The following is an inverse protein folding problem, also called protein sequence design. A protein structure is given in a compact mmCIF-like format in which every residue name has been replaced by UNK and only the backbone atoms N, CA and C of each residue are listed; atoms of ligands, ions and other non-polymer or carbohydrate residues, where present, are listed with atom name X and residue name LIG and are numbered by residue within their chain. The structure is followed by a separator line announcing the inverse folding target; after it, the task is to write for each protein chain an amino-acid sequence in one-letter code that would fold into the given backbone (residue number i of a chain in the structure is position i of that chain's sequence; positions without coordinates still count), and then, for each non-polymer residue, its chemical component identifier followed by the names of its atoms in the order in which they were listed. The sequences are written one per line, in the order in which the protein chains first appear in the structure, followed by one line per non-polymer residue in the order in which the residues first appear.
data_IF_997861822905
#
_entry.id   IF_997861822905
#
_cell.length_a   1.000
_cell.length_b   1.000
_cell.length_c   1.000
_cell.angle_alpha   90.00
_cell.angle_beta   90.00
_cell.angle_gamma   90.00
#
_symmetry.space_group_name_H-M   'P 1'
#
loop_
_entity.id
_entity.type
_entity.pdbx_description
1 polymer ?
#
# COMPACT_ATOMS: atom_id res chain seq x y z
N UNK A 1 -10.09 14.16 -4.41
CA UNK A 1 -10.86 14.10 -5.48
C UNK A 1 -10.98 13.11 -6.15
N UNK A 2 -9.82 12.54 -7.17
CA UNK A 2 -10.52 11.33 -7.62
C UNK A 2 -11.28 10.12 -6.97
N UNK A 3 -11.37 10.13 -5.97
CA UNK A 3 -12.15 8.69 -4.74
C UNK A 3 -13.18 9.53 -5.25
N UNK A 4 -13.50 10.85 -4.57
CA UNK A 4 -14.55 11.39 -4.14
C UNK A 4 -15.39 11.37 -5.65
N UNK A 5 -14.86 11.49 -7.05
CA UNK A 5 -15.91 11.24 -8.01
C UNK A 5 -16.45 10.03 -8.11
N UNK A 6 -15.28 8.98 -8.10
CA UNK A 6 -15.62 7.79 -8.00
C UNK A 6 -17.16 7.05 -6.90
N UNK A 7 -17.06 7.69 -6.26
CA UNK A 7 -18.08 7.57 -5.01
C UNK A 7 -19.31 7.99 -5.59
N UNK A 8 -19.43 9.44 -6.23
CA UNK A 8 -20.53 10.22 -7.09
C UNK A 8 -20.95 9.39 -8.03
N UNK A 9 -20.11 8.91 -8.81
CA UNK A 9 -20.36 8.14 -10.11
C UNK A 9 -21.08 6.97 -9.43
N UNK A 10 -20.57 5.89 -8.70
CA UNK A 10 -20.99 5.26 -8.07
C UNK A 10 -22.65 5.15 -7.60
N UNK A 11 -22.62 6.34 -6.78
CA UNK A 11 -23.90 6.70 -6.32
C UNK A 11 -25.29 6.61 -6.89
N UNK A 12 -25.01 7.37 -8.08
CA UNK A 12 -25.47 7.15 -9.79
C UNK A 12 -25.71 6.38 -10.24
N UNK A 13 -24.79 5.34 -11.33
CA UNK A 13 -24.78 4.42 -11.98
C UNK A 13 -24.08 2.96 -11.03
N UNK A 14 -23.95 2.95 -9.93
CA UNK A 14 -23.21 1.81 -9.32
C UNK A 14 -22.04 1.73 -8.84
N UNK A 15 -21.31 1.82 -9.89
CA UNK A 15 -20.22 1.74 -10.23
C UNK A 15 -19.76 3.09 -10.67
N UNK A 16 -18.22 3.25 -10.44
CA UNK A 16 -17.82 4.83 -10.51
C UNK A 16 -16.27 3.56 -10.33
N UNK A 17 -15.24 4.49 -11.65
CA UNK A 17 -14.26 4.73 -12.33
C UNK A 17 -13.57 5.24 -12.43
N UNK A 18 -12.84 6.03 -11.99
CA UNK A 18 -11.79 6.80 -12.45
C UNK A 18 -9.94 6.61 -12.70
N UNK A 19 -9.51 7.25 -13.27
CA UNK A 19 -8.28 6.92 -14.46
C UNK A 19 -7.77 8.67 -13.84
N UNK A 20 -6.40 8.43 -13.50
CA UNK A 20 -5.63 9.82 -13.36
C UNK A 20 -4.41 9.89 -13.46
N UNK A 21 -4.04 11.15 -14.18
CA UNK A 21 -2.90 11.06 -14.81
C UNK A 21 -1.86 12.04 -15.11
N UNK A 22 -0.80 12.38 -14.53
CA UNK A 22 0.33 13.07 -14.56
C UNK A 22 0.36 13.78 -12.72
N UNK A 23 0.05 12.50 -12.34
CA UNK A 23 -0.13 13.12 -10.68
C UNK A 23 1.45 12.85 -9.62
N UNK A 24 1.18 12.75 -8.41
CA UNK A 24 2.34 12.41 -7.30
C UNK A 24 2.24 11.28 -6.80
N UNK A 25 3.35 11.50 -5.83
CA UNK A 25 3.06 9.87 -4.68
C UNK A 25 1.53 10.19 -3.55
N UNK A 26 1.06 9.59 -3.47
CA UNK A 26 -0.44 9.94 -3.00
C UNK A 26 -0.08 9.79 -1.46
N UNK A 27 0.95 9.03 -0.93
CA UNK A 27 1.07 8.30 0.45
C UNK A 27 0.09 6.68 0.63
N UNK A 28 -0.67 6.38 2.08
CA UNK A 28 -1.02 5.26 1.93
C UNK A 28 -2.48 4.74 0.98
N UNK A 29 -2.55 3.75 0.10
CA UNK A 29 -3.34 3.62 -0.18
C UNK A 29 -4.84 3.04 0.25
N UNK A 30 -4.90 2.52 2.08
CA UNK A 30 -5.86 2.48 2.51
C UNK A 30 -6.75 3.49 2.54
N UNK A 31 -5.86 4.66 2.61
CA UNK A 31 -6.73 5.76 2.77
C UNK A 31 -7.59 6.48 1.87
N UNK A 32 -7.84 6.21 0.58
CA UNK A 32 -8.70 6.06 -0.56
C UNK A 32 -9.47 5.18 -0.43
N UNK A 33 -9.19 3.78 0.22
CA UNK A 33 -10.21 2.79 0.13
C UNK A 33 -10.98 3.01 1.24
N UNK A 34 -10.47 3.62 2.44
CA UNK A 34 -11.39 4.00 3.52
C UNK A 34 -12.37 5.19 3.07
N UNK A 35 -12.42 6.12 2.28
CA UNK A 35 -13.27 7.10 1.50
C UNK A 35 -14.43 6.31 1.08
N UNK A 36 -14.18 5.13 0.71
CA UNK A 36 -15.65 4.80 -0.37
C UNK A 36 -16.35 3.82 1.05
N UNK A 37 -15.54 2.94 2.18
CA UNK A 37 -15.81 2.50 2.49
C UNK A 37 -16.93 3.13 3.88
N UNK A 38 -16.40 4.45 4.39
CA UNK A 38 -17.34 5.40 4.77
C UNK A 38 -18.71 5.77 4.11
N UNK A 39 -18.55 5.49 2.84
CA UNK A 39 -19.72 6.13 2.43
C UNK A 39 -20.12 4.40 2.01
N UNK A 40 -20.14 3.15 2.16
CA UNK A 40 -20.69 1.88 2.40
C UNK A 40 -20.46 1.09 1.17
N UNK A 41 -19.31 1.44 0.52
CA UNK A 41 -19.55 0.98 -1.14
C UNK A 41 -17.81 0.21 -0.86
N UNK A 42 -17.63 -0.72 -1.72
CA UNK A 42 -16.30 -1.64 -1.85
C UNK A 42 -15.78 -0.62 -2.92
N UNK A 43 -13.99 -0.76 -2.77
CA UNK A 43 -13.38 -0.35 -3.46
C UNK A 43 -12.08 -0.82 -4.18
N UNK A 44 -11.43 -0.33 -5.11
CA UNK A 44 -10.12 -0.67 -5.90
C UNK A 44 -9.44 -0.04 -6.02
N UNK A 45 -7.98 0.25 -5.57
CA UNK A 45 -6.70 1.07 -5.51
C UNK A 45 -6.17 0.54 -5.74
N UNK A 46 -5.44 1.33 -7.47
CA UNK A 46 -4.10 0.66 -7.73
C UNK A 46 -3.32 2.41 -7.93
N UNK A 47 -1.93 1.91 -7.97
CA UNK A 47 -1.00 2.85 -9.02
C UNK A 47 0.10 2.68 -9.00
N UNK A 48 0.72 3.07 -10.31
CA UNK A 48 2.17 2.69 -10.30
C UNK A 48 3.47 3.77 -9.56
N UNK A 49 4.57 3.94 -9.67
CA UNK A 49 6.03 4.29 -9.24
C UNK A 49 6.72 4.18 -9.58
N UNK A 50 8.12 4.67 -9.56
CA UNK A 50 9.56 4.70 -9.93
C UNK A 50 10.17 3.16 -10.05
N UNK A 51 11.17 2.91 -10.41
CA UNK A 51 11.44 1.61 -10.79
C UNK A 51 11.80 1.79 -9.13
N UNK A 52 11.86 0.12 -8.77
CA UNK A 52 12.06 -0.41 -7.69
C UNK A 52 12.28 -1.88 -7.25
N UNK A 53 11.55 -2.57 -8.20
CA UNK A 53 11.61 -4.09 -8.47
C UNK A 53 11.93 -4.30 -10.11
N UNK A 54 12.32 -5.59 -10.01
CA UNK A 54 12.82 -6.18 -11.24
C UNK A 54 11.80 -7.06 -11.49
N UNK A 55 11.41 -7.52 -12.81
CA UNK A 55 10.74 -8.58 -13.33
C UNK A 55 10.56 -10.03 -12.78
N UNK A 56 10.28 -10.88 -12.29
CA UNK A 56 10.61 -12.12 -12.07
C UNK A 56 11.73 -12.56 -13.51
N UNK A 57 12.43 -13.04 -12.88
CA UNK A 57 13.86 -13.70 -13.74
C UNK A 57 14.84 -12.27 -14.26
N UNK A 58 14.41 -11.20 -14.18
CA UNK A 58 15.22 -9.95 -14.07
C UNK A 58 16.22 -9.59 -12.59
N UNK A 59 17.59 -9.17 -13.23
CA UNK A 59 17.96 -8.27 -12.09
C UNK A 59 17.97 -6.75 -11.87
N UNK A 60 17.49 -6.38 -13.03
CA UNK A 60 17.56 -4.68 -12.68
C UNK A 60 15.84 -3.85 -12.59
N UNK A 61 16.07 -3.05 -11.76
CA UNK A 61 15.48 -2.27 -11.32
C UNK A 61 13.67 -1.77 -12.48
N UNK A 62 12.89 -2.17 -12.63
CA UNK A 62 12.08 -1.74 -14.08
C UNK A 62 10.50 -1.50 -13.02
N UNK A 63 10.14 -2.41 -12.07
CA UNK A 63 8.83 -1.87 -11.75
C UNK A 63 8.76 -1.24 -10.63
N UNK A 64 7.58 -0.45 -10.52
CA UNK A 64 7.52 -0.27 -8.89
C UNK A 64 7.11 -1.05 -8.09
N UNK A 65 7.37 -0.52 -6.68
CA UNK A 65 6.42 -1.57 -5.29
C UNK A 65 5.02 -0.60 -5.10
N UNK A 66 4.41 -0.15 -5.82
CA UNK A 66 3.61 0.73 -5.43
C UNK A 66 2.52 -0.02 -5.67
N UNK A 67 1.17 -0.11 -4.17
CA UNK A 67 0.46 -1.02 -3.71
C UNK A 67 -0.42 -1.48 -4.35
N UNK A 68 -1.31 -2.33 -4.16
CA UNK A 68 -2.29 -3.11 -4.75
C UNK A 68 -3.65 -2.72 -3.24
N UNK A 69 -4.42 -1.88 -3.18
CA UNK A 69 -5.30 -1.92 -2.27
C UNK A 69 -7.12 -2.48 -2.44
N UNK A 70 -7.29 -2.86 -1.95
CA UNK A 70 -8.65 -3.00 -1.97
C UNK A 70 -9.70 -2.84 -0.70
N UNK A 71 -10.81 -2.42 -0.65
CA UNK A 71 -11.59 -2.77 1.20
C UNK A 71 -13.33 -3.48 0.61
N UNK A 72 -13.94 -3.54 1.48
CA UNK A 72 -15.32 -3.63 1.37
C UNK A 72 -15.87 -3.44 2.87
N UNK A 73 -17.12 -2.71 3.24
CA UNK A 73 -17.29 -2.31 4.78
C UNK A 73 -18.12 -3.73 5.36
N UNK A 74 -18.29 -3.49 6.47
CA UNK A 74 -18.49 -4.41 7.46
C UNK A 74 -19.76 -4.15 8.32
N UNK A 75 -20.70 -4.83 9.11
CA UNK A 75 -21.22 -4.44 10.10
C UNK A 75 -21.04 -4.18 11.27
N UNK A 76 -21.00 -5.13 12.56
CA UNK A 76 -20.87 -4.87 13.51
C UNK A 76 -18.63 -5.14 13.68
N UNK A 77 -18.55 -5.84 12.37
CA UNK A 77 -17.04 -6.38 12.85
C UNK A 77 -16.22 -5.03 11.89
N UNK A 78 -14.80 -5.11 11.99
CA UNK A 78 -14.11 -4.37 10.99
C UNK A 78 -14.07 -4.35 9.87
N UNK A 79 -14.27 -3.94 9.25
CA UNK A 79 -14.10 -3.42 7.52
C UNK A 79 -12.39 -4.14 7.13
N UNK A 80 -12.98 -4.92 5.88
CA UNK A 80 -11.97 -5.10 4.91
C UNK A 80 -10.83 -4.41 4.18
N UNK A 81 -9.52 -3.69 4.77
CA UNK A 81 -9.03 -3.23 4.12
C UNK A 81 -7.60 -3.91 3.76
N UNK A 82 -7.18 -4.78 2.54
CA UNK A 82 -6.04 -4.95 2.37
C UNK A 82 -5.57 -3.54 1.53
N UNK A 83 -4.08 -3.03 1.88
CA UNK A 83 -3.24 -2.27 1.32
C UNK A 83 -1.92 -3.16 1.31
N UNK A 84 -0.95 -3.86 0.41
CA UNK A 84 0.17 -4.42 0.01
C UNK A 84 0.87 -4.12 -1.17
N UNK A 85 1.94 -3.71 -0.98
CA UNK A 85 3.53 -3.45 -1.72
C UNK A 85 3.54 -4.92 -2.62
N UNK A 86 3.72 -5.09 -3.86
CA UNK A 86 4.15 -6.09 -4.52
C UNK A 86 5.64 -6.92 -3.75
N UNK A 87 6.21 -6.25 -3.49
CA UNK A 87 7.86 -6.75 -2.65
C UNK A 87 7.43 -7.98 -1.35
N UNK A 88 8.79 -8.59 -1.24
CA UNK A 88 8.63 -9.69 -0.91
C UNK A 88 8.73 -8.98 0.92
N UNK A 89 9.69 -8.16 0.72
CA UNK A 89 9.88 -7.57 2.14
C UNK A 89 10.39 -6.00 1.92
N UNK A 90 9.76 -5.42 2.96
CA UNK A 90 9.85 -4.10 2.85
C UNK A 90 11.21 -3.69 3.30
N UNK A 91 11.51 -2.38 2.45
CA UNK A 91 12.95 -2.00 2.40
C UNK A 91 13.56 -1.78 4.37
N UNK A 92 12.62 -1.27 5.34
CA UNK A 92 12.97 -0.86 5.98
C UNK A 92 13.23 -1.95 7.39
N UNK A 93 12.72 -3.60 6.75
CA UNK A 93 12.90 -4.60 7.02
C UNK A 93 14.54 -5.10 6.76
N UNK A 94 15.12 -4.65 5.94
CA UNK A 94 15.99 -4.74 5.36
C UNK A 94 17.28 -3.63 6.61
N UNK A 95 16.92 -2.52 6.60
CA UNK A 95 17.23 -1.15 7.47
C UNK A 95 17.60 -1.83 9.05
N UNK A 96 16.40 -2.37 9.22
CA UNK A 96 16.11 -3.21 10.66
C UNK A 96 17.75 -4.28 10.95
N UNK A 97 17.63 -5.14 9.90
CA UNK A 97 18.37 -6.03 10.18
C UNK A 97 19.92 -5.78 10.02
N UNK A 98 20.27 -4.99 9.64
CA UNK A 98 21.50 -4.06 9.70
C UNK A 98 21.86 -3.42 11.00
N UNK A 99 21.14 -2.82 11.70
CA UNK A 99 20.74 -2.33 12.43
C UNK A 99 21.39 -2.87 13.90
N UNK A 100 20.68 -4.31 13.35
CA UNK A 100 20.72 -5.82 14.05
C UNK A 100 21.79 -6.39 13.89
N UNK A 101 22.58 -6.29 12.59
CA UNK A 101 23.59 -7.35 11.96
C UNK A 101 23.58 -8.81 12.24
N UNK A 102 21.79 -9.18 12.05
CA UNK A 102 21.21 -9.95 11.31
C UNK A 102 21.30 -10.03 9.70
N UNK A 103 21.26 -11.51 9.69
CA UNK A 103 20.89 -12.27 8.46
C UNK A 103 19.42 -12.09 7.88
N UNK A 104 19.54 -11.65 6.27
CA UNK A 104 17.95 -11.99 5.61
C UNK A 104 18.04 -13.23 5.25
N UNK A 105 16.55 -13.18 4.98
CA UNK A 105 16.40 -14.90 4.21
C UNK A 105 16.71 -14.62 2.52
N UNK A 106 17.42 -15.95 2.19
CA UNK A 106 18.14 -15.60 0.79
C UNK A 106 17.50 -14.99 0.03
N UNK A 107 15.94 -15.12 -0.08
CA UNK A 107 14.88 -14.88 -1.18
C UNK A 107 14.40 -13.70 -1.55
N UNK A 108 14.66 -12.56 -0.46
CA UNK A 108 14.22 -11.20 -0.39
C UNK A 108 15.17 -10.61 -1.42
N UNK A 109 16.30 -10.58 -1.91
CA UNK A 109 16.80 -9.72 -2.39
C UNK A 109 17.76 -10.45 -3.37
N UNK A 110 18.31 -9.69 -4.30
CA UNK A 110 19.21 -9.70 -5.20
C UNK A 110 20.69 -8.81 -4.72
N UNK A 111 21.65 -9.18 -4.88
CA UNK A 111 22.79 -8.11 -4.83
C UNK A 111 23.29 -7.52 -6.21
N UNK A 112 24.25 -6.70 -6.07
CA UNK A 112 24.95 -5.88 -7.69
C UNK A 112 24.87 -6.74 -9.22
N UNK A 113 25.28 -7.72 -8.75
CA UNK A 113 25.39 -8.82 -9.51
C UNK A 113 24.27 -9.74 -9.81
N UNK A 114 23.48 -9.82 -8.92
CA UNK A 114 21.94 -10.67 -9.63
C UNK A 114 22.20 -11.66 -8.52
N UNK A 115 23.06 -11.98 -8.15
CA UNK A 115 23.26 -13.26 -7.20
C UNK A 115 21.64 -13.30 -5.83
N UNK A 116 21.38 -13.92 -5.15
CA UNK A 116 20.62 -13.93 -3.99
C UNK A 116 21.33 -13.90 -2.62
N UNK A 117 20.94 -13.26 -1.86
CA UNK A 117 21.74 -13.12 -1.16
C UNK A 117 21.38 -12.51 1.13
N UNK A 118 21.79 -13.08 1.82
CA UNK A 118 21.91 -13.11 3.02
C UNK A 118 22.01 -12.11 3.75
N UNK A 119 22.97 -11.35 3.13
CA UNK A 119 23.64 -9.73 3.73
C UNK A 119 22.57 -8.80 3.12
N UNK A 120 22.37 -7.67 4.17
CA UNK A 120 21.37 -7.10 4.24
C UNK A 120 22.13 -5.94 3.31
N UNK A 121 23.51 -5.57 3.84
CA UNK A 121 24.22 -4.27 3.12
C UNK A 121 24.15 -4.69 1.51
N UNK A 122 24.59 -5.96 0.86
CA UNK A 122 24.92 -6.24 -0.40
C UNK A 122 23.30 -6.50 -0.49
N UNK A 123 22.06 -6.51 -0.25
CA UNK A 123 20.66 -6.14 -0.94
C UNK A 123 20.43 -4.89 -1.03
N UNK A 124 20.74 -3.90 -0.55
CA UNK A 124 20.53 -2.64 -0.28
C UNK A 124 21.23 -2.03 -1.95
N UNK A 125 22.33 -2.71 -1.96
CA UNK A 125 23.05 -2.20 -3.79
C UNK A 125 22.54 -3.02 -5.00
N UNK A 126 21.66 -4.05 -4.76
CA UNK A 126 21.07 -4.76 -5.18
C UNK A 126 19.47 -4.31 -5.76
N UNK A 127 18.53 -5.02 -5.13
CA UNK A 127 17.21 -5.39 -6.08
C UNK A 127 16.33 -6.33 -5.14
N UNK A 128 15.38 -5.53 -4.30
CA UNK A 128 14.20 -6.38 -3.75
C UNK A 128 13.50 -7.30 -4.54
N UNK A 129 13.26 -8.75 -4.45
CA UNK A 129 12.46 -9.55 -5.40
C UNK A 129 11.01 -9.49 -4.78
N UNK A 130 10.20 -9.85 -5.56
CA UNK A 130 8.49 -9.80 -5.90
C UNK A 130 8.29 -11.16 -5.08
N UNK A 131 7.15 -10.76 -4.26
CA UNK A 131 6.35 -12.16 -3.31
C UNK A 131 6.03 -12.48 -4.30
N UNK A 132 6.08 -13.95 -3.89
CA UNK A 132 5.36 -15.43 -4.24
C UNK A 132 6.08 -15.12 -5.77
N UNK A 133 7.45 -14.46 -5.88
CA UNK A 133 8.10 -15.08 -7.10
C UNK A 133 7.27 -14.18 -8.72
N UNK A 134 7.06 -14.79 -9.68
CA UNK A 134 5.97 -14.28 -10.90
C UNK A 134 4.88 -13.79 -10.71
N UNK A 135 4.26 -14.59 -8.84
CA UNK A 135 2.72 -13.73 -8.90
C UNK A 135 2.85 -12.08 -8.72
N UNK A 136 4.03 -12.25 -7.91
CA UNK A 136 4.15 -10.51 -7.39
C UNK A 136 4.40 -9.72 -8.33
N UNK A 137 5.59 -10.41 -9.27
CA UNK A 137 5.97 -9.50 -10.21
C UNK A 137 4.46 -9.67 -11.37
N UNK A 138 3.72 -10.30 -11.47
CA UNK A 138 2.21 -10.10 -12.57
C UNK A 138 1.77 -9.13 -11.53
N UNK A 139 1.86 -9.14 -10.42
CA UNK A 139 0.66 -7.88 -9.69
C UNK A 139 1.31 -6.40 -9.89
N UNK A 140 2.55 -6.09 -10.00
CA UNK A 140 3.26 -5.10 -9.72
C UNK A 140 3.59 -4.31 -11.81
N UNK A 141 3.08 -5.71 -12.58
CA UNK A 141 2.93 -5.24 -13.75
C UNK A 141 1.23 -5.12 -14.18
N UNK A 142 0.69 -5.60 -13.32
CA UNK A 142 -0.84 -5.19 -13.78
C UNK A 142 -1.23 -3.89 -12.84
N UNK A 143 -0.69 -3.48 -12.04
CA UNK A 143 0.05 -1.89 -11.72
C UNK A 143 0.16 -0.69 -12.76
N UNK A 144 0.84 -1.13 -13.28
CA UNK A 144 1.34 -0.52 -14.58
C UNK A 144 0.49 -0.40 -15.43
N UNK A 145 0.24 -1.51 -16.02
CA UNK A 145 -1.46 -1.68 -16.98
C UNK A 145 -2.03 -0.72 -16.52
N UNK A 146 -2.88 -0.77 -15.27
CA UNK A 146 -3.92 0.09 -14.71
C UNK A 146 -4.06 1.48 -14.66
N UNK A 147 -2.40 1.94 -14.46
CA UNK A 147 -2.30 2.94 -13.59
C UNK A 147 -1.49 4.08 -14.74
N UNK A 148 -0.07 3.07 -15.38
CA UNK A 148 0.53 3.89 -15.90
C UNK A 148 -0.02 3.67 -17.67
N UNK A 149 -0.24 3.02 -18.55
CA UNK A 149 -0.76 2.60 -19.35
C UNK A 149 -2.12 3.21 -20.13
N UNK A 150 -2.60 2.54 -19.42
CA UNK A 150 -4.46 2.99 -19.23
C UNK A 150 -4.77 4.45 -19.14
N UNK A 151 -4.08 4.86 -17.95
CA UNK A 151 -4.32 6.85 -17.84
C UNK A 151 -3.51 7.55 -18.95
N UNK A 152 -2.50 6.80 -19.25
CA UNK A 152 -1.63 7.88 -20.50
C UNK A 152 -0.78 8.65 -19.43
N UNK A 153 -0.08 8.06 -18.21
CA UNK A 153 1.07 8.60 -17.14
C UNK A 153 2.40 7.83 -17.73
N UNK A 154 3.37 8.09 -17.02
CA UNK A 154 4.49 7.18 -17.28
C UNK A 154 4.09 5.74 -17.15
N UNK A 155 4.95 4.91 -17.55
CA UNK A 155 4.73 3.59 -17.16
C UNK A 155 6.20 2.89 -17.65
N UNK A 156 6.33 1.70 -17.82
CA UNK A 156 7.69 0.32 -17.95
C UNK A 156 8.96 1.43 -17.43
N UNK A 157 8.70 2.04 -16.37
CA UNK A 157 9.97 2.08 -15.16
C UNK A 157 10.72 3.58 -16.01
N UNK A 158 9.34 4.44 -16.56
CA UNK A 158 9.66 6.08 -17.05
C UNK A 158 9.34 7.09 -15.58
N UNK A 159 8.34 6.48 -14.93
CA UNK A 159 7.97 7.36 -13.61
C UNK A 159 8.95 7.92 -12.90
N UNK A 160 9.39 9.14 -12.72
CA UNK A 160 10.13 9.72 -11.89
C UNK A 160 10.01 9.73 -10.54
N UNK A 161 11.44 9.04 -9.98
CA UNK A 161 11.48 9.01 -8.48
C UNK A 161 11.05 10.39 -7.61
N UNK A 162 10.00 9.87 -6.57
CA UNK A 162 9.88 11.33 -5.80
C UNK A 162 11.13 11.83 -5.48
N UNK A 163 12.04 11.80 -4.97
CA UNK A 163 13.10 12.40 -4.21
C UNK A 163 14.08 13.54 -5.54
N UNK A 164 13.62 12.79 -6.87
CA UNK A 164 13.99 14.07 -7.90
C UNK A 164 12.88 15.21 -8.30
N UNK A 165 13.84 16.56 -7.60
CA UNK A 165 12.79 17.17 -8.09
C UNK A 165 12.82 18.12 -9.64
N UNK A 166 13.93 17.50 -10.40
CA UNK A 166 14.15 18.09 -11.74
C UNK A 166 13.28 18.08 -13.10
N UNK A 167 11.78 17.05 -12.64
CA UNK A 167 10.88 16.29 -13.29
C UNK A 167 10.09 16.26 -12.70
N UNK A 168 8.43 16.64 -13.05
CA UNK A 168 7.26 16.03 -12.56
C UNK A 168 7.19 14.06 -12.79
N UNK A 169 6.62 13.70 -10.93
CA UNK A 169 7.14 12.47 -10.73
C UNK A 169 6.30 11.84 -12.36
N UNK A 170 4.65 12.48 -12.69
CA UNK A 170 3.72 11.45 -13.79
C UNK A 170 3.63 10.52 -13.27
N UNK A 171 3.17 10.18 -12.18
CA UNK A 171 2.31 8.85 -11.47
C UNK A 171 1.43 9.09 -12.20
N UNK A 172 0.59 7.55 -12.92
CA UNK A 172 -0.92 7.43 -12.45
C UNK A 172 -1.60 6.34 -11.52
N UNK A 173 -2.86 6.87 -11.43
CA UNK A 173 -4.08 5.66 -10.19
C UNK A 173 -5.15 5.52 -11.04
N UNK A 174 -5.56 4.41 -10.35
CA UNK A 174 -6.83 3.99 -11.14
C UNK A 174 -7.33 3.91 -9.79
N UNK A 175 -8.72 4.29 -9.60
CA UNK A 175 -9.57 3.95 -8.54
C UNK A 175 -11.05 3.67 -8.94
N UNK A 176 -11.62 2.38 -8.31
CA UNK A 176 -12.80 2.09 -8.41
C UNK A 176 -13.69 2.47 -7.25
N UNK A 177 -14.78 2.73 -6.83
CA UNK A 177 -15.91 2.75 -5.72
C UNK A 177 -17.11 1.54 -6.64
N UNK A 178 -17.35 0.49 -5.71
CA UNK A 178 -18.40 -0.37 -6.37
C UNK A 178 -19.72 0.21 -4.96
N UNK A 179 -20.68 -0.19 -5.71
CA UNK A 179 -22.11 -0.60 -4.34
C UNK A 179 -22.36 -2.04 -4.36
N UNK A 180 -22.71 -2.62 -3.17
CA UNK A 180 -22.78 -3.59 -2.94
C UNK A 180 -24.29 -3.61 -3.35
N UNK A 181 -25.29 -3.09 -2.94
CA UNK A 181 -26.36 -2.96 -2.91
C UNK A 181 -26.83 -3.18 -4.05
N UNK A 182 -26.26 -3.30 -5.74
CA UNK A 182 -26.68 -3.70 -6.81
C UNK A 182 -26.96 -4.77 -6.78
N UNK A 183 -26.61 -5.83 -6.05
CA UNK A 183 -26.86 -6.96 -6.19
C UNK A 183 -27.55 -7.66 -4.87
N UNK A 184 -27.23 -7.28 -3.60
CA UNK A 184 -28.22 -7.57 -2.28
C UNK A 184 -28.11 -6.35 -1.49
N UNK A 185 -29.31 -6.60 -0.35
CA UNK A 185 -28.97 -5.49 0.58
C UNK A 185 -27.73 -5.09 1.38
N UNK A 186 -27.66 -3.61 1.60
CA UNK A 186 -26.44 -3.55 1.99
C UNK A 186 -26.36 -3.87 3.93
N UNK A 187 -27.37 -4.27 4.15
CA UNK A 187 -27.72 -4.94 5.14
C UNK A 187 -27.10 -6.23 5.48
N UNK A 188 -27.59 -7.01 4.33
CA UNK A 188 -26.98 -8.58 3.94
C UNK A 188 -25.93 -8.89 3.62
N UNK A 189 -25.28 -7.68 3.01
CA UNK A 189 -23.95 -7.99 2.60
C UNK A 189 -22.70 -7.22 3.94
N UNK A 190 -23.33 -6.71 4.86
CA UNK A 190 -22.27 -6.27 6.02
C UNK A 190 -22.54 -7.68 7.31
N UNK A 191 -23.62 -8.33 7.10
CA UNK A 191 -24.02 -9.30 7.78
C UNK A 191 -23.12 -10.42 7.26
N UNK A 192 -23.00 -10.81 5.93
CA UNK A 192 -21.80 -11.22 5.09
C UNK A 192 -20.62 -11.14 5.73
N UNK A 193 -20.12 -10.19 5.29
CA UNK A 193 -18.97 -9.70 5.75
C UNK A 193 -18.17 -9.66 7.37
N UNK A 194 -18.97 -9.66 8.22
CA UNK A 194 -19.00 -9.79 9.59
C UNK A 194 -19.29 -11.24 10.14
N UNK A 195 -19.68 -12.20 9.04
CA UNK A 195 -19.74 -13.50 9.09
C UNK A 195 -18.42 -14.24 8.58
N UNK A 196 -17.68 -13.49 7.65
CA UNK A 196 -16.25 -13.88 6.69
C UNK A 196 -15.13 -13.41 7.37
N UNK A 197 -14.94 -12.39 8.18
CA UNK A 197 -14.64 -12.08 9.40
C UNK A 197 -14.60 -12.81 10.44
N UNK A 198 -15.51 -13.43 11.12
CA UNK A 198 -15.82 -14.23 12.56
C UNK A 198 -15.00 -15.57 12.28
N UNK A 199 -15.13 -16.06 10.65
CA UNK A 199 -14.97 -17.43 10.18
C UNK A 199 -13.08 -17.08 10.08
N UNK A 200 -12.75 -16.18 9.17
CA UNK A 200 -10.89 -16.13 9.37
C UNK A 200 -9.97 -15.81 10.44
N UNK A 201 -11.31 -15.00 11.36
CA UNK A 201 -10.33 -15.08 13.02
C UNK A 201 -9.90 -16.11 13.69
N UNK A 202 -11.44 -16.87 13.88
CA UNK A 202 -11.67 -18.16 14.48
C UNK A 202 -11.06 -19.52 13.65
N UNK A 203 -10.09 -19.29 12.66
CA UNK A 203 -9.77 -20.78 11.79
C UNK A 203 -8.96 -21.25 12.65
N UNK A 204 -9.11 -22.65 12.37
CA UNK A 204 -7.47 -23.12 13.34
C UNK A 204 -6.22 -22.63 12.86
N UNK A 205 -5.54 -22.19 14.14
CA UNK A 205 -4.42 -21.68 13.84
C UNK A 205 -3.57 -22.89 14.00
N UNK A 206 -2.19 -22.34 13.28
CA UNK A 206 -0.96 -23.00 13.28
C UNK A 206 0.03 -22.67 14.13
N UNK A 207 0.65 -23.77 14.43
CA UNK A 207 1.60 -24.01 15.78
C UNK A 207 2.61 -23.08 15.89
N UNK A 208 2.37 -22.14 16.77
CA UNK A 208 3.11 -21.13 17.28
C UNK A 208 2.58 -19.67 17.05
N UNK A 209 1.64 -19.89 16.67
CA UNK A 209 0.38 -18.64 16.19
C UNK A 209 -0.57 -18.49 17.53
N UNK A 210 -0.63 -17.13 18.08
CA UNK A 210 -1.41 -16.60 19.16
C UNK A 210 -3.04 -16.44 18.51
N UNK A 211 -2.51 -15.72 17.48
CA UNK A 211 -3.75 -15.12 16.78
C UNK A 211 -3.96 -14.90 15.78
N UNK A 212 -5.22 -15.06 14.80
CA UNK A 212 -4.84 -14.65 13.26
C UNK A 212 -5.79 -13.68 13.12
N UNK A 213 -5.18 -12.72 12.12
CA UNK A 213 -5.77 -11.48 12.50
C UNK A 213 -6.64 -11.17 10.61
N UNK A 214 -7.58 -10.29 10.77
CA UNK A 214 -8.11 -9.99 9.43
C UNK A 214 -7.11 -8.82 8.38
N UNK A 215 -7.20 -8.55 7.07
CA UNK A 215 -6.89 -8.42 6.65
C UNK A 215 -7.12 -6.19 7.03
N UNK A 216 -5.93 -5.83 7.27
CA UNK A 216 -6.42 -4.14 8.05
C UNK A 216 -6.51 -4.19 9.24
N UNK A 217 -6.74 -5.12 10.25
CA UNK A 217 -7.24 -5.46 11.48
C UNK A 217 -6.15 -4.58 12.46
N UNK A 218 -4.91 -5.32 12.22
CA UNK A 218 -3.59 -4.90 12.84
C UNK A 218 -3.78 -3.27 12.93
N UNK A 219 -3.56 -2.63 11.46
CA UNK A 219 -3.55 -1.06 11.45
C UNK A 219 -4.63 -0.75 12.51
N UNK A 220 -5.92 -0.60 11.87
CA UNK A 220 -6.98 -0.81 13.02
C UNK A 220 -7.10 -0.22 14.13
N UNK A 221 -6.59 -1.78 14.96
CA UNK A 221 -6.20 -1.75 16.06
C UNK A 221 -5.18 -0.58 16.89
N UNK A 222 -4.25 -0.27 15.93
CA UNK A 222 -2.72 0.50 16.08
C UNK A 222 -3.65 1.99 16.15
N UNK A 223 -4.62 2.40 15.15
CA UNK A 223 -4.94 3.40 15.09
C UNK A 223 -5.93 3.69 16.61
N UNK A 224 -6.53 3.04 16.65
CA UNK A 224 -7.46 2.92 17.87
C UNK A 224 -7.01 3.30 19.34
N UNK A 225 -5.69 2.57 19.44
CA UNK A 225 -4.81 2.71 20.19
C UNK A 225 -4.15 4.59 20.16
N UNK A 226 -3.73 4.61 19.21
CA UNK A 226 -3.14 6.01 18.86
C UNK A 226 -3.46 7.43 18.86
N UNK A 227 -5.19 7.14 18.96
CA UNK A 227 -6.18 7.89 19.15
C UNK A 227 -6.14 8.19 20.54
N UNK A 228 -5.73 7.44 21.21
CA UNK A 228 -5.84 7.69 23.37
C UNK A 228 -4.61 8.12 23.40
N UNK A 229 -3.52 7.61 22.88
CA UNK A 229 -2.53 7.88 23.20
C UNK A 229 -1.21 8.37 22.55
N UNK A 230 -1.68 9.36 21.48
CA UNK A 230 -0.89 9.98 20.91
C UNK A 230 -0.19 9.39 20.10
N UNK A 231 0.85 9.58 18.72
CA UNK A 231 1.46 9.06 17.65
C UNK A 231 3.14 9.25 18.52
N UNK A 232 3.74 8.22 18.57
CA UNK A 232 5.35 8.57 19.08
C UNK A 232 6.12 9.02 18.01
N UNK A 233 6.61 9.84 18.02
CA UNK A 233 7.83 10.40 17.44
C UNK A 233 9.07 10.30 17.49
N UNK A 234 10.44 10.09 17.11
CA UNK A 234 11.75 10.35 17.53
C UNK A 234 12.06 11.30 18.26
N UNK A 235 12.84 11.66 18.49
CA UNK A 235 13.43 13.15 18.87
C UNK A 235 14.09 13.48 17.21
N UNK A 236 14.55 12.49 16.90
CA UNK A 236 15.18 13.27 15.12
C UNK A 236 14.41 13.42 14.47
N UNK A 237 12.86 12.74 14.40
CA UNK A 237 11.10 13.09 13.43
C UNK A 237 11.31 14.73 13.91
N UNK A 238 10.81 14.77 15.60
CA UNK A 238 10.67 16.09 16.11
C UNK A 238 11.30 17.39 15.48
N UNK A 239 12.91 17.01 15.27
CA UNK A 239 13.70 17.92 15.06
C UNK A 239 13.69 18.32 13.48
N UNK A 240 13.33 17.50 12.63
CA UNK A 240 13.29 17.64 11.45
C UNK A 240 12.02 18.24 11.37
N UNK A 241 10.77 18.15 11.99
CA UNK A 241 9.83 18.74 11.50
C UNK A 241 9.84 20.32 12.14
N UNK A 242 10.69 20.36 13.21
CA UNK A 242 10.40 21.88 13.79
C UNK A 242 11.78 22.64 13.00
N UNK A 243 13.19 22.12 12.33
CA UNK A 243 13.94 22.64 11.30
C UNK A 243 12.60 23.37 10.34
N UNK A 244 12.13 22.19 9.39
CA UNK A 244 11.00 22.70 8.58
C UNK A 244 9.76 23.64 8.88
N UNK A 245 9.50 23.55 10.34
CA UNK A 245 8.57 24.90 10.45
C UNK A 245 9.30 26.33 10.92
N UNK A 246 10.35 26.22 10.82
CA UNK A 246 10.83 27.14 10.69
C UNK A 246 11.56 27.89 9.71
N UNK A 247 11.63 27.27 8.44
CA UNK A 247 11.59 27.91 7.35
C UNK A 247 10.48 28.34 6.53
N UNK A 248 9.20 28.07 7.54
CA UNK A 248 7.99 28.59 6.36
C UNK A 248 7.24 29.20 7.92
N UNK A 249 7.88 29.93 9.38
CA UNK A 249 7.05 30.46 9.99
C UNK A 249 5.89 29.86 11.22
N UNK A 250 5.75 28.43 10.98
CA UNK A 250 5.13 27.67 11.48
C UNK A 250 5.67 27.59 13.35
N UNK A 251 4.74 27.25 14.03
CA UNK A 251 5.00 26.91 15.46
C UNK A 251 5.80 25.43 15.54
N UNK A 252 6.91 25.52 16.34
CA UNK A 252 7.45 24.08 16.49
C UNK A 252 6.78 23.05 17.73
N UNK A 253 6.78 21.83 17.20
CA UNK A 253 6.28 21.02 18.35
C UNK A 253 7.51 20.73 19.46
N UNK A 254 6.24 21.32 20.45
CA UNK A 254 6.93 20.62 22.04
C UNK A 254 6.09 19.27 22.74
N UNK A 255 7.01 18.30 22.41
CA UNK A 255 6.66 16.94 22.57
C UNK A 255 8.23 16.40 23.71
#
# INVERSE_FOLDING_TARGET
MGMARAIEMAKEFGIGMVSIKHSNHFGMSAWLVQQAIDEGMMSLVFTNSSPALPVWGGRSKLMGVSPIACGAPAGDERPFILDMAPSIAARGKIDKAIRQGEKIPTDWALDSEGNMTDNPASALEGVMLPMGGPKGSALSIMMDVFSGVLSGSAYAGHVTNPYDPSKAADVGHFLVAIKPDLFMSLEDFKARMDYLYQRVVSCDKMGGVDRIYYPGEIEQIMRDERMKTGIPFTRGEIDALNEEAKLVGADTLNV
#
